data_IF_006319805415
#
_entry.id   IF_006319805415
#
_cell.length_a   1.000
_cell.length_b   1.000
_cell.length_c   1.000
_cell.angle_alpha   90.00
_cell.angle_beta   90.00
_cell.angle_gamma   90.00
#
_symmetry.space_group_name_H-M   'P 1'
#
loop_
_entity.id
_entity.type
_entity.pdbx_description
1 polymer ?
#
# COMPACT_ATOMS: atom_id res chain seq x y z
N UNK A 1 -21.48 5.02 9.31
CA UNK A 1 -20.46 4.24 10.35
C UNK A 1 -19.29 5.68 10.34
N UNK A 2 -19.24 6.27 11.55
CA UNK A 2 -18.11 7.19 11.79
C UNK A 2 -16.80 6.30 11.89
N UNK A 3 -16.03 6.79 11.42
CA UNK A 3 -14.70 6.58 11.10
C UNK A 3 -13.84 7.72 11.82
N UNK A 4 -12.70 7.58 12.47
CA UNK A 4 -11.51 8.24 13.10
C UNK A 4 -10.75 8.43 12.50
N UNK A 5 -9.92 9.45 12.21
CA UNK A 5 -8.54 9.98 11.54
C UNK A 5 -7.69 9.67 13.21
N UNK A 6 -6.50 9.53 13.41
CA UNK A 6 -6.25 9.47 14.19
C UNK A 6 -4.26 9.86 13.67
N UNK A 7 -3.91 10.78 14.41
CA UNK A 7 -2.34 11.00 14.32
C UNK A 7 -1.49 10.31 15.42
N UNK A 8 -0.63 9.41 14.97
CA UNK A 8 0.08 8.67 16.13
C UNK A 8 1.17 9.00 15.74
N UNK A 9 2.37 9.60 17.10
CA UNK A 9 3.79 9.31 16.97
C UNK A 9 4.62 8.91 18.15
N UNK A 10 4.84 7.86 17.56
CA UNK A 10 6.31 7.05 18.74
C UNK A 10 6.72 7.77 19.84
N UNK A 11 6.57 7.60 21.09
CA UNK A 11 6.93 8.30 21.94
C UNK A 11 8.53 8.08 22.78
N UNK A 12 9.14 9.09 22.25
CA UNK A 12 10.57 9.15 22.41
C UNK A 12 10.74 9.13 23.90
N UNK A 13 10.43 9.44 24.55
CA UNK A 13 10.88 9.70 26.17
C UNK A 13 10.36 8.22 27.21
N UNK A 14 9.63 7.38 26.70
CA UNK A 14 9.26 6.23 27.43
C UNK A 14 9.95 5.42 27.39
N UNK A 15 10.57 4.56 28.41
CA UNK A 15 11.70 3.41 29.07
C UNK A 15 11.52 2.25 27.64
N UNK A 16 10.29 2.06 26.68
CA UNK A 16 10.33 1.09 25.84
C UNK A 16 11.05 2.14 24.44
N UNK A 17 11.62 3.53 24.31
CA UNK A 17 12.50 3.58 23.49
C UNK A 17 13.75 2.84 23.12
N UNK A 18 13.67 2.06 24.20
CA UNK A 18 14.96 1.33 23.93
C UNK A 18 14.77 -0.17 22.73
N UNK A 19 13.49 -0.64 22.68
CA UNK A 19 12.85 -1.02 21.47
C UNK A 19 12.93 0.09 20.34
N UNK A 20 13.02 1.22 19.98
CA UNK A 20 13.15 1.57 19.01
C UNK A 20 13.60 1.04 17.80
N UNK A 21 14.65 0.61 17.13
CA UNK A 21 15.02 -0.52 16.47
C UNK A 21 13.98 -1.53 15.79
N UNK A 22 13.09 -2.48 16.95
CA UNK A 22 12.15 -2.92 16.82
C UNK A 22 11.19 -2.42 16.07
N UNK A 23 10.81 -1.45 16.57
CA UNK A 23 9.01 -0.65 16.65
C UNK A 23 9.30 -0.06 15.45
N UNK A 24 10.85 0.63 15.04
CA UNK A 24 10.56 1.68 13.10
C UNK A 24 11.79 0.92 13.31
N UNK A 25 12.27 -0.02 12.78
CA UNK A 25 13.33 -0.65 11.84
C UNK A 25 13.70 0.99 10.38
N UNK A 26 14.98 0.62 10.38
CA UNK A 26 15.69 1.20 8.84
C UNK A 26 15.44 0.81 7.90
N UNK A 27 15.26 -0.76 7.58
CA UNK A 27 14.72 -1.77 6.35
C UNK A 27 13.29 -1.45 6.32
N UNK A 28 12.64 -1.31 4.95
CA UNK A 28 11.29 -0.98 4.62
C UNK A 28 10.76 -1.99 5.22
N UNK A 29 10.85 -2.86 4.65
CA UNK A 29 10.43 -4.50 4.99
C UNK A 29 10.07 -4.60 6.65
N UNK A 30 10.96 -5.38 7.03
CA UNK A 30 10.74 -4.98 9.09
C UNK A 30 9.87 -3.98 9.36
N UNK A 31 10.41 -2.50 8.49
CA UNK A 31 9.51 -1.61 8.87
C UNK A 31 8.36 -1.57 9.06
N UNK A 32 7.42 -2.16 7.95
CA UNK A 32 6.25 -2.48 7.43
C UNK A 32 5.74 -3.61 7.96
N UNK A 33 6.11 -4.56 8.50
CA UNK A 33 5.64 -5.51 9.59
C UNK A 33 5.54 -5.10 11.01
N UNK A 34 6.35 -4.71 11.33
CA UNK A 34 6.65 -3.88 13.10
C UNK A 34 5.73 -3.34 13.08
N UNK A 35 5.42 -1.98 12.16
CA UNK A 35 4.45 -0.94 12.38
C UNK A 35 2.92 -1.72 11.71
N UNK A 36 3.05 -2.56 11.27
CA UNK A 36 1.56 -3.46 11.15
C UNK A 36 1.57 -4.26 12.53
N UNK A 37 2.20 -4.46 13.21
CA UNK A 37 2.11 -5.31 14.55
C UNK A 37 1.79 -4.01 15.58
N UNK A 38 2.59 -3.21 15.73
CA UNK A 38 2.54 -1.60 16.43
C UNK A 38 1.20 -1.01 16.16
N UNK A 39 0.38 -1.24 15.25
CA UNK A 39 -0.80 -0.54 14.74
C UNK A 39 -1.88 -0.91 15.65
N UNK A 40 -2.12 -2.84 15.60
CA UNK A 40 -2.94 -3.71 16.66
C UNK A 40 -2.46 -3.51 18.00
N UNK A 41 -1.17 -2.40 18.99
CA UNK A 41 -1.33 -2.34 20.09
C UNK A 41 -2.25 -1.31 20.18
N UNK A 42 -3.25 -0.46 19.39
CA UNK A 42 -3.75 0.75 19.28
C UNK A 42 -5.97 0.35 19.44
N UNK A 43 -6.17 -1.33 19.15
CA UNK A 43 -7.05 -1.78 18.97
C UNK A 43 -6.78 -3.07 19.72
N UNK A 44 -6.69 -3.79 21.05
CA UNK A 44 -6.72 -4.66 21.61
C UNK A 44 -7.87 -5.51 21.63
N UNK A 45 -7.77 -6.33 20.71
CA UNK A 45 -9.11 -7.29 20.42
C UNK A 45 -8.52 -8.43 19.80
N UNK A 46 -8.23 -9.73 20.61
CA UNK A 46 -7.55 -10.80 19.38
C UNK A 46 -8.83 -11.39 18.67
N UNK A 47 -9.64 -11.09 18.44
CA UNK A 47 -10.85 -11.84 17.88
C UNK A 47 -11.19 -10.87 16.46
N UNK A 48 -10.95 -9.66 16.75
CA UNK A 48 -11.20 -8.59 15.49
C UNK A 48 -10.55 -8.87 14.41
N UNK A 49 -11.48 -8.69 13.33
CA UNK A 49 -11.40 -8.44 12.20
C UNK A 49 -10.64 -7.12 11.72
N UNK A 50 -9.12 -6.75 11.04
CA UNK A 50 -8.95 -5.42 10.74
C UNK A 50 -9.87 -4.18 10.32
N UNK A 51 -10.05 -3.41 11.09
CA UNK A 51 -11.47 -2.21 10.78
C UNK A 51 -10.84 -0.94 10.33
N UNK A 52 -8.87 -0.92 10.51
CA UNK A 52 -8.02 0.64 10.12
C UNK A 52 -7.25 0.25 8.95
N UNK A 53 -7.30 1.35 8.63
CA UNK A 53 -5.85 1.52 7.69
C UNK A 53 -5.10 2.79 8.39
N UNK A 54 -3.75 2.10 7.34
CA UNK A 54 -2.60 3.29 8.37
C UNK A 54 -1.41 3.67 7.10
N UNK A 55 -0.68 4.47 7.30
CA UNK A 55 -0.01 4.97 6.53
C UNK A 55 1.86 5.32 7.38
N UNK A 56 2.52 5.42 7.33
CA UNK A 56 3.72 6.00 7.93
C UNK A 56 3.85 7.38 7.02
N UNK A 57 3.88 8.58 7.78
CA UNK A 57 4.16 9.55 7.03
C UNK A 57 5.31 9.73 7.26
N UNK A 58 6.36 9.64 8.28
CA UNK A 58 7.57 9.99 8.67
C UNK A 58 8.01 8.67 9.74
N UNK A 59 9.38 8.72 10.20
CA UNK A 59 10.29 7.97 11.04
C UNK A 59 9.02 7.92 12.20
N UNK A 60 8.70 7.26 12.70
CA UNK A 60 7.95 6.87 13.95
C UNK A 60 6.43 7.97 13.75
N UNK A 61 6.23 8.38 12.78
CA UNK A 61 4.63 9.22 12.70
C UNK A 61 4.10 8.22 11.62
N UNK A 62 2.47 8.17 11.86
CA UNK A 62 1.65 7.27 11.45
C UNK A 62 -0.12 8.14 11.70
N UNK A 63 -0.63 8.15 10.24
CA UNK A 63 -1.70 8.30 10.26
C UNK A 63 -2.52 7.26 9.82
N UNK A 64 -3.52 7.28 10.45
CA UNK A 64 -4.36 5.76 11.33
C UNK A 64 -6.25 6.40 10.59
N UNK A 65 -6.72 5.92 9.91
CA UNK A 65 -7.98 5.94 10.10
C UNK A 65 -8.52 4.09 9.99
N UNK A 66 -9.84 4.44 11.30
CA UNK A 66 -10.19 3.40 11.62
C UNK A 66 -11.76 3.14 11.91
N UNK A 67 -12.71 2.58 12.28
CA UNK A 67 -14.21 2.33 12.19
C UNK A 67 -14.05 2.35 14.23
N UNK A 68 -12.90 1.96 15.10
CA UNK A 68 -12.95 2.10 15.71
C UNK A 68 -11.81 3.29 16.98
N UNK A 69 -12.23 4.24 17.27
CA UNK A 69 -11.56 4.87 18.17
C UNK A 69 -10.11 4.22 18.68
N UNK A 70 -9.21 4.82 18.55
CA UNK A 70 -7.56 3.80 18.93
C UNK A 70 -7.74 4.21 20.63
N UNK A 71 -7.07 3.48 21.25
CA UNK A 71 -6.81 2.95 22.84
C UNK A 71 -5.59 3.59 22.99
N UNK A 72 -5.40 4.38 24.29
CA UNK A 72 -4.27 5.33 24.39
C UNK A 72 -3.11 4.15 24.68
N UNK A 73 -2.18 4.33 24.71
CA UNK A 73 -0.95 3.46 24.58
C UNK A 73 0.86 3.57 25.12
N UNK A 74 1.26 3.07 25.70
CA UNK A 74 2.77 3.73 26.52
C UNK A 74 3.76 4.13 25.24
N UNK A 75 3.54 3.03 24.29
CA UNK A 75 4.72 3.42 23.00
C UNK A 75 4.40 4.63 22.18
N UNK A 76 3.17 5.08 22.18
CA UNK A 76 3.28 6.40 21.42
C UNK A 76 2.66 7.77 22.64
N UNK A 77 2.91 8.99 22.06
CA UNK A 77 2.61 10.15 22.46
C UNK A 77 1.03 10.34 22.69
N UNK A 78 0.24 11.26 23.51
CA UNK A 78 -0.50 11.01 23.36
C UNK A 78 -1.38 11.09 22.03
N UNK A 79 -2.63 10.55 21.71
CA UNK A 79 -2.97 10.41 20.73
C UNK A 79 -3.87 11.42 19.84
N UNK A 80 -3.26 12.17 18.73
CA UNK A 80 -4.53 12.67 18.51
C UNK A 80 -5.28 12.64 17.14
N UNK A 81 -7.38 12.59 17.63
CA UNK A 81 -7.70 11.33 17.06
C UNK A 81 -8.91 12.21 17.34
N UNK A 82 -9.87 12.37 15.93
CA UNK A 82 -10.64 13.18 15.73
C UNK A 82 -12.44 12.28 14.74
N UNK A 83 -13.38 12.63 14.56
CA UNK A 83 -14.44 11.98 13.94
C UNK A 83 -13.78 12.01 12.36
N UNK A 84 -13.73 11.28 11.60
CA UNK A 84 -13.68 11.54 10.50
C UNK A 84 -14.68 11.49 9.73
N UNK A 85 -15.70 12.64 9.02
CA UNK A 85 -16.08 13.27 8.51
C UNK A 85 -16.56 13.62 7.34
N UNK A 86 -15.61 13.59 6.27
CA UNK A 86 -14.92 14.48 5.11
C UNK A 86 -16.54 14.80 4.35
N UNK A 87 -16.84 15.93 3.86
CA UNK A 87 -17.94 16.40 3.04
C UNK A 87 -17.55 16.50 2.04
N UNK A 88 -18.12 16.04 0.72
CA UNK A 88 -17.27 15.75 -0.24
C UNK A 88 -18.81 16.48 -1.50
N UNK A 89 -18.22 17.05 -2.38
CA UNK A 89 -18.96 17.31 -3.57
C UNK A 89 -18.23 17.41 -4.68
N UNK A 90 -19.70 16.95 -5.50
CA UNK A 90 -19.00 16.83 -7.02
C UNK A 90 -18.61 17.85 -7.55
N UNK A 91 -16.67 17.82 -8.27
CA UNK A 91 -16.55 18.70 -8.36
C UNK A 91 -15.19 19.73 -7.59
N UNK A 92 -15.10 19.15 -6.37
CA UNK A 92 -14.13 18.96 -5.16
C UNK A 92 -12.82 18.62 -5.84
N UNK A 93 -11.55 19.46 -5.76
CA UNK A 93 -10.55 18.78 -5.76
C UNK A 93 -9.68 19.22 -4.58
N UNK A 94 -9.26 17.47 -4.85
CA UNK A 94 -8.40 17.29 -3.78
C UNK A 94 -6.89 16.70 -3.93
N UNK A 95 -6.11 16.88 -3.26
CA UNK A 95 -4.76 16.05 -3.33
C UNK A 95 -4.97 14.84 -2.51
N UNK A 96 -3.78 13.76 -2.45
CA UNK A 96 -3.79 12.90 -1.67
C UNK A 96 -2.73 11.99 -1.90
N UNK A 97 -2.05 11.59 -1.18
CA UNK A 97 -1.04 10.17 -1.53
C UNK A 97 -1.45 8.69 -0.82
N UNK A 98 -1.28 8.05 -1.80
CA UNK A 98 -1.32 6.58 -1.81
C UNK A 98 -0.48 5.57 -1.81
N UNK A 99 -0.46 4.70 -1.22
CA UNK A 99 0.31 3.09 -0.94
C UNK A 99 -0.48 2.21 -1.60
N UNK A 100 -0.30 1.60 -2.56
CA UNK A 100 -1.38 0.93 -3.05
C UNK A 100 -0.66 -0.23 -3.40
N UNK A 101 -1.16 -1.83 -3.37
CA UNK A 101 -0.43 -2.91 -4.35
C UNK A 101 -1.96 -3.20 -6.02
N UNK A 102 -0.95 -2.57 -6.14
CA UNK A 102 -1.65 -2.24 -7.96
C UNK A 102 -1.62 -3.56 -8.07
N UNK A 103 -2.89 -4.15 -8.54
CA UNK A 103 -3.21 -5.61 -9.32
C UNK A 103 -3.99 -5.41 -10.59
N UNK A 104 -3.63 -5.93 -11.34
CA UNK A 104 -5.18 -6.52 -12.12
C UNK A 104 -4.95 -7.97 -12.51
N UNK A 105 -6.27 -8.65 -13.17
CA UNK A 105 -6.56 -9.77 -13.19
C UNK A 105 -5.79 -9.85 -15.00
N UNK A 106 -5.09 -11.28 -14.75
CA UNK A 106 -4.71 -11.78 -15.48
C UNK A 106 -5.23 -12.79 -16.17
N UNK A 107 -6.07 -12.85 -17.18
CA UNK A 107 -6.75 -14.22 -18.14
C UNK A 107 -5.71 -15.20 -18.61
N UNK A 108 -5.71 -16.15 -18.24
CA UNK A 108 -4.89 -17.52 -18.36
C UNK A 108 -5.27 -17.76 -20.55
N UNK A 109 -4.21 -17.27 -20.71
CA UNK A 109 -3.91 -17.79 -22.09
C UNK A 109 -3.16 -19.11 -22.79
N UNK A 110 -3.31 -19.57 -24.31
CA UNK A 110 -3.27 -20.63 -24.50
C UNK A 110 -1.59 -21.13 -24.14
N UNK A 111 -0.76 -20.07 -23.97
CA UNK A 111 0.80 -20.46 -23.80
C UNK A 111 1.01 -20.79 -22.15
N UNK A 112 0.05 -20.89 -21.54
CA UNK A 112 0.14 -21.10 -20.14
C UNK A 112 -0.40 -22.78 -19.66
N UNK A 113 -0.40 -23.16 -21.23
CA UNK A 113 -1.18 -24.62 -21.10
C UNK A 113 0.62 -25.29 -20.47
N UNK A 114 -0.07 -26.13 -19.70
CA UNK A 114 0.59 -27.19 -19.07
C UNK A 114 1.83 -28.05 -19.79
N UNK A 115 2.95 -28.47 -19.67
CA UNK A 115 3.29 -29.76 -20.86
C UNK A 115 2.88 -31.20 -19.86
N UNK A 116 2.57 -32.00 -20.56
CA UNK A 116 2.28 -33.26 -19.74
C UNK A 116 2.93 -33.58 -18.90
N UNK A 117 2.90 -33.70 -17.76
CA UNK A 117 3.52 -34.03 -16.96
C UNK A 117 4.37 -33.00 -14.97
N UNK A 118 4.09 -31.80 -15.87
CA UNK A 118 4.28 -31.10 -14.54
C UNK A 118 3.29 -30.92 -13.78
N UNK A 119 3.26 -31.36 -12.50
CA UNK A 119 2.64 -31.05 -11.45
C UNK A 119 2.21 -29.34 -10.97
N UNK A 120 2.12 -28.60 -12.26
CA UNK A 120 1.68 -27.11 -11.77
C UNK A 120 -0.22 -27.40 -12.67
N UNK A 121 -0.21 -26.70 -11.19
CA UNK A 121 -1.77 -26.42 -10.77
C UNK A 121 -2.35 -25.61 -11.96
N UNK A 122 -3.56 -25.45 -12.31
CA UNK A 122 -3.91 -24.92 -13.74
C UNK A 122 -3.78 -23.22 -13.53
N UNK A 123 -3.60 -22.84 -13.89
CA UNK A 123 -3.63 -21.12 -14.02
C UNK A 123 -4.88 -20.68 -14.01
N UNK A 124 -5.40 -20.46 -12.80
CA UNK A 124 -6.82 -20.09 -12.43
C UNK A 124 -6.32 -18.34 -12.63
N UNK A 125 -7.13 -17.54 -12.86
CA UNK A 125 -7.00 -16.12 -13.22
C UNK A 125 -5.60 -15.46 -12.26
N UNK A 126 -5.00 -14.44 -12.62
CA UNK A 126 -4.07 -14.71 -11.56
C UNK A 126 -4.20 -13.18 -11.45
N UNK A 127 -4.16 -12.52 -9.98
CA UNK A 127 -3.68 -11.38 -9.84
C UNK A 127 -2.30 -11.18 -9.82
N UNK A 128 -2.33 -10.04 -11.15
CA UNK A 128 -0.55 -9.91 -11.46
C UNK A 128 -0.58 -8.22 -11.00
N UNK A 129 0.67 -7.88 -10.46
CA UNK A 129 1.26 -6.69 -10.54
C UNK A 129 1.23 -5.91 -11.79
N UNK A 130 0.57 -4.53 -11.74
CA UNK A 130 0.22 -3.66 -12.69
C UNK A 130 1.56 -3.44 -13.62
N UNK A 131 2.49 -3.63 -12.98
CA UNK A 131 3.99 -2.89 -13.23
C UNK A 131 4.64 -3.86 -13.81
N UNK A 132 4.89 -5.22 -13.30
CA UNK A 132 5.10 -6.09 -14.03
C UNK A 132 4.45 -6.78 -14.88
N UNK A 133 3.76 -6.77 -15.16
CA UNK A 133 2.89 -7.00 -16.44
C UNK A 133 3.39 -6.16 -17.46
N UNK A 134 3.15 -4.66 -17.31
CA UNK A 134 3.42 -3.56 -18.25
C UNK A 134 4.89 -4.03 -19.00
N UNK A 135 5.80 -4.23 -17.73
CA UNK A 135 7.32 -4.16 -18.31
C UNK A 135 7.24 -5.34 -19.32
N UNK A 136 6.64 -6.68 -18.55
CA UNK A 136 6.87 -8.07 -19.69
C UNK A 136 6.25 -7.64 -20.81
N UNK A 137 5.24 -6.89 -21.07
CA UNK A 137 4.42 -6.37 -22.23
C UNK A 137 5.15 -5.83 -23.05
N UNK A 138 6.31 -4.68 -22.61
CA UNK A 138 6.77 -4.00 -23.43
C UNK A 138 8.33 -4.81 -23.75
N UNK A 139 8.75 -5.69 -23.69
CA UNK A 139 9.78 -6.91 -23.40
C UNK A 139 11.17 -6.21 -22.62
N UNK A 140 10.73 -5.52 -21.71
CA UNK A 140 11.57 -4.89 -20.85
C UNK A 140 12.16 -5.68 -19.99
N UNK A 141 11.19 -6.87 -20.03
CA UNK A 141 11.75 -7.75 -18.68
C UNK A 141 11.50 -9.13 -20.03
N UNK A 142 12.83 -10.19 -19.77
CA UNK A 142 12.86 -11.63 -20.76
C UNK A 142 14.30 -11.70 -21.06
N UNK A 143 14.55 -13.06 -21.63
CA UNK A 143 15.83 -13.56 -21.97
C UNK A 143 16.51 -12.09 -22.70
N UNK A 144 17.88 -12.31 -22.60
CA UNK A 144 18.55 -11.14 -23.24
C UNK A 144 18.71 -9.71 -23.04
N UNK A 145 17.83 -9.51 -22.02
CA UNK A 145 17.44 -8.00 -21.27
C UNK A 145 18.57 -7.43 -20.40
N UNK A 146 19.34 -7.10 -20.66
CA UNK A 146 20.45 -6.75 -19.24
C UNK A 146 19.74 -5.49 -18.22
N UNK A 147 20.73 -5.65 -17.22
CA UNK A 147 20.01 -5.03 -16.04
C UNK A 147 19.70 -3.59 -15.97
N UNK A 148 20.64 -2.88 -16.77
CA UNK A 148 20.67 -1.49 -16.60
C UNK A 148 19.30 -0.86 -17.69
N UNK A 149 18.99 -1.57 -18.20
CA UNK A 149 17.71 -1.29 -19.47
C UNK A 149 16.57 -1.68 -18.74
N UNK A 150 16.43 -2.62 -17.13
CA UNK A 150 15.53 -2.64 -16.93
C UNK A 150 15.00 -1.58 -15.92
N UNK A 151 16.55 -1.10 -15.04
CA UNK A 151 16.63 -0.02 -13.39
C UNK A 151 15.72 1.28 -14.48
N UNK A 152 16.22 1.61 -15.34
CA UNK A 152 16.41 3.00 -15.83
C UNK A 152 14.52 2.97 -16.79
N UNK A 153 13.74 2.07 -17.27
CA UNK A 153 12.83 2.24 -17.89
C UNK A 153 11.35 1.95 -16.48
N UNK A 154 12.00 1.74 -15.24
CA UNK A 154 10.64 1.21 -14.46
C UNK A 154 9.66 1.83 -13.63
N UNK A 155 10.84 3.18 -13.87
CA UNK A 155 9.72 3.72 -13.01
C UNK A 155 8.93 4.91 -14.31
N UNK A 156 9.21 5.04 -15.25
CA UNK A 156 8.70 5.67 -16.09
C UNK A 156 7.33 4.48 -16.89
N UNK A 157 7.33 3.19 -16.88
CA UNK A 157 6.63 2.08 -16.87
C UNK A 157 5.62 2.42 -15.80
N UNK A 158 6.11 2.34 -14.47
CA UNK A 158 5.13 2.40 -13.53
C UNK A 158 4.67 3.84 -13.33
N UNK A 159 4.47 4.67 -13.59
CA UNK A 159 4.01 5.72 -14.07
C UNK A 159 3.32 5.97 -14.88
N UNK A 160 3.12 5.69 -15.73
CA UNK A 160 2.19 5.24 -16.77
C UNK A 160 1.16 4.07 -16.26
N UNK A 161 1.71 3.22 -15.97
CA UNK A 161 0.92 1.90 -15.30
C UNK A 161 -0.12 2.56 -14.25
N UNK A 162 0.70 3.02 -13.30
CA UNK A 162 -0.36 3.34 -12.18
C UNK A 162 -1.42 4.80 -13.02
N UNK A 163 -1.22 5.25 -13.54
CA UNK A 163 -1.87 6.59 -14.26
C UNK A 163 -3.32 5.59 -14.89
N UNK A 164 -2.79 4.84 -15.54
CA UNK A 164 -3.86 3.59 -16.49
C UNK A 164 -4.76 3.47 -15.35
N UNK A 165 -4.12 2.49 -14.50
CA UNK A 165 -4.65 1.98 -13.71
C UNK A 165 -6.08 2.73 -12.36
N UNK A 166 -5.01 3.71 -11.61
CA UNK A 166 -5.82 4.85 -10.97
C UNK A 166 -7.33 5.72 -11.50
N UNK A 167 -6.83 6.00 -13.11
CA UNK A 167 -7.90 6.17 -14.00
C UNK A 167 -8.63 5.20 -13.96
N UNK A 168 -8.75 4.14 -14.19
CA UNK A 168 -9.53 3.16 -14.34
C UNK A 168 -10.27 2.88 -12.60
N UNK A 169 -9.63 2.89 -11.64
CA UNK A 169 -10.16 2.81 -10.28
C UNK A 169 -11.47 4.36 -10.00
N UNK A 170 -10.76 5.63 -10.67
CA UNK A 170 -11.54 6.86 -10.67
C UNK A 170 -13.11 6.85 -11.63
N UNK A 171 -12.74 6.01 -12.71
CA UNK A 171 -14.17 6.01 -13.71
C UNK A 171 -15.13 4.44 -12.73
N UNK A 172 -14.84 3.89 -11.79
CA UNK A 172 -15.11 2.68 -11.19
C UNK A 172 -16.21 3.44 -9.81
N UNK A 173 -15.19 4.79 -9.34
CA UNK A 173 -16.03 4.84 -7.86
C UNK A 173 -15.76 6.68 -7.93
N UNK A 174 -16.65 7.02 -9.04
CA UNK A 174 -16.84 8.62 -9.24
C UNK A 174 -15.26 9.66 -8.84
N UNK A 175 -14.50 9.41 -9.30
CA UNK A 175 -13.44 10.33 -9.56
C UNK A 175 -12.68 10.55 -10.73
N UNK A 176 -11.93 11.40 -10.96
CA UNK A 176 -11.27 11.64 -12.26
C UNK A 176 -9.59 11.96 -11.41
N UNK A 177 -8.88 11.61 -12.30
CA UNK A 177 -7.60 11.84 -11.94
C UNK A 177 -6.94 12.99 -12.76
N UNK A 178 -7.02 14.32 -11.95
CA UNK A 178 -5.90 15.56 -12.38
C UNK A 178 -4.46 15.27 -13.19
N UNK A 179 -3.78 15.11 -11.97
CA UNK A 179 -2.27 15.04 -11.64
C UNK A 179 -2.06 13.85 -11.30
N UNK A 180 -0.91 12.50 -11.80
CA UNK A 180 -0.46 11.84 -10.63
C UNK A 180 1.22 11.81 -11.16
N UNK A 181 2.01 11.92 -9.61
CA UNK A 181 3.18 11.44 -9.73
C UNK A 181 3.17 10.03 -9.12
N UNK A 182 4.11 9.19 -9.59
CA UNK A 182 4.84 8.15 -8.79
C UNK A 182 6.13 8.28 -8.14
N UNK A 183 6.00 8.52 -6.62
CA UNK A 183 6.80 8.50 -5.90
C UNK A 183 7.86 7.39 -5.95
N UNK A 184 8.02 6.46 -5.65
CA UNK A 184 8.25 4.88 -5.63
C UNK A 184 7.07 3.70 -5.83
N UNK A 185 8.24 2.51 -6.63
CA UNK A 185 7.78 1.46 -7.01
C UNK A 185 8.68 0.54 -6.56
N UNK A 186 7.84 -0.36 -5.70
CA UNK A 186 8.71 -1.74 -4.92
C UNK A 186 8.52 -3.10 -5.50
#
# INVERSE_FOLDING_TARGET
MTHYLTRAVLNRNAPEHALRPLLDPVDKDAAFDAHRRLMWTLFPDPDAKRDFLWRSDATGKFLILSARKPQASRLFEPLDSKPFAPVLAAGDRLMFILRANATRDRRSGPQDEVAPGTRRRPLKDRRVDIVMHAMHTLGIIGRGVGADSRSSRRMDVANQAAREWLSAQGRRRGFSVDALAVEDYR
#
